data_IF_189296735142
#
_entry.id   IF_189296735142
#
_cell.length_a   1.000
_cell.length_b   1.000
_cell.length_c   1.000
_cell.angle_alpha   90.00
_cell.angle_beta   90.00
_cell.angle_gamma   90.00
#
_symmetry.space_group_name_H-M   'P 1'
#
loop_
_entity.id
_entity.type
_entity.pdbx_description
1 polymer ?
#
# COMPACT_ATOMS: atom_id res chain seq x y z
N UNK A 1 9.21 57.92 -14.11
CA UNK A 1 9.51 56.41 -14.26
C UNK A 1 8.98 55.67 -13.49
N UNK A 2 10.33 55.73 -12.77
CA UNK A 2 10.74 54.67 -11.60
C UNK A 2 8.80 54.44 -10.34
N UNK A 3 8.41 55.79 -10.48
CA UNK A 3 7.11 55.72 -9.44
C UNK A 3 5.97 54.69 -10.23
N UNK A 4 6.19 54.50 -11.60
CA UNK A 4 5.00 53.85 -12.37
C UNK A 4 5.34 52.16 -12.38
N UNK A 5 6.54 51.97 -12.30
CA UNK A 5 7.38 51.21 -12.24
C UNK A 5 7.48 50.03 -11.18
N UNK A 6 7.29 50.61 -10.18
CA UNK A 6 6.79 49.95 -8.50
C UNK A 6 5.80 49.17 -8.86
N UNK A 7 4.15 50.10 -8.91
CA UNK A 7 2.79 49.45 -8.97
C UNK A 7 2.95 48.05 -9.76
N UNK A 8 3.70 48.66 -10.81
CA UNK A 8 3.77 47.31 -12.56
C UNK A 8 4.48 46.72 -11.57
N UNK A 9 5.28 46.82 -11.19
CA UNK A 9 6.24 44.92 -10.77
C UNK A 9 4.98 44.37 -9.86
N UNK A 10 4.49 45.09 -8.83
CA UNK A 10 4.04 44.11 -7.83
C UNK A 10 2.48 43.49 -8.42
N UNK A 11 1.87 44.17 -9.16
CA UNK A 11 0.76 43.57 -9.87
C UNK A 11 1.19 42.13 -10.85
N UNK A 12 2.39 42.54 -11.35
CA UNK A 12 2.85 41.32 -11.67
C UNK A 12 3.70 39.94 -11.16
N UNK A 13 4.15 40.51 -9.52
CA UNK A 13 4.22 39.42 -8.91
C UNK A 13 2.92 39.02 -8.50
N UNK A 14 1.96 39.64 -7.97
CA UNK A 14 0.44 39.40 -7.28
C UNK A 14 0.08 38.37 -8.37
N UNK A 15 -0.24 38.61 -9.76
CA UNK A 15 -0.47 37.76 -11.03
C UNK A 15 0.66 36.57 -11.04
N UNK A 16 1.47 36.54 -10.59
CA UNK A 16 2.29 35.58 -10.80
C UNK A 16 2.38 33.98 -9.61
N UNK A 17 2.12 34.79 -8.62
CA UNK A 17 1.84 34.22 -7.15
C UNK A 17 0.49 33.19 -7.32
N UNK A 18 -0.60 34.16 -7.67
CA UNK A 18 -1.55 33.66 -7.86
C UNK A 18 -2.05 32.62 -8.86
N UNK A 19 -1.14 32.89 -10.37
CA UNK A 19 -0.58 31.46 -11.16
C UNK A 19 -0.17 30.60 -10.17
N UNK A 20 0.63 30.79 -10.07
CA UNK A 20 1.66 29.60 -9.10
C UNK A 20 0.31 28.70 -8.28
N UNK A 21 -0.31 29.68 -7.35
CA UNK A 21 -1.22 29.65 -6.29
C UNK A 21 -2.11 28.17 -7.19
N UNK A 22 -2.65 28.68 -8.59
CA UNK A 22 -3.78 28.09 -8.83
C UNK A 22 -3.35 27.00 -9.53
N UNK A 23 -1.76 26.49 -10.07
CA UNK A 23 -1.37 25.68 -10.58
C UNK A 23 -0.54 24.63 -9.36
N UNK A 24 -0.46 25.00 -8.26
CA UNK A 24 -0.18 24.45 -7.21
C UNK A 24 -1.40 23.25 -6.81
N UNK A 25 -2.58 23.97 -6.99
CA UNK A 25 -3.37 23.32 -6.87
C UNK A 25 -4.15 22.25 -7.94
N UNK A 26 -3.67 22.81 -9.16
CA UNK A 26 -4.28 22.07 -9.96
C UNK A 26 -3.67 20.55 -10.18
N UNK A 27 -4.79 19.28 -9.87
CA UNK A 27 -4.63 17.70 -10.23
C UNK A 27 -5.65 17.60 -11.66
N UNK A 28 -5.17 17.70 -12.59
CA UNK A 28 -6.11 17.20 -13.43
C UNK A 28 -6.55 16.13 -13.61
N UNK A 29 -7.85 15.29 -13.47
CA UNK A 29 -8.56 13.92 -13.91
C UNK A 29 -8.22 13.36 -14.73
N UNK A 30 -7.44 12.35 -14.89
CA UNK A 30 -6.98 11.69 -16.84
C UNK A 30 -7.22 10.55 -16.58
N UNK A 31 -8.95 9.95 -17.42
CA UNK A 31 -9.09 8.92 -17.00
C UNK A 31 -8.23 7.63 -17.46
N UNK A 32 -7.65 6.99 -16.26
CA UNK A 32 -6.36 6.00 -16.59
C UNK A 32 -7.30 4.46 -15.92
N UNK A 33 -7.28 3.57 -16.85
CA UNK A 33 -7.88 2.35 -16.48
C UNK A 33 -6.91 1.37 -15.92
N UNK A 34 -7.06 0.95 -15.00
CA UNK A 34 -6.44 0.01 -14.03
C UNK A 34 -6.75 -1.24 -14.38
N UNK A 35 -5.68 -2.07 -15.08
CA UNK A 35 -6.18 -3.34 -15.23
C UNK A 35 -6.63 -3.88 -14.09
N UNK A 36 -7.92 -4.31 -14.30
CA UNK A 36 -8.14 -4.93 -12.77
C UNK A 36 -8.20 -6.83 -13.58
N UNK A 37 -7.51 -7.07 -14.26
CA UNK A 37 -7.44 -8.50 -14.87
C UNK A 37 -7.12 -9.08 -13.12
N UNK A 38 -7.34 -10.39 -13.19
CA UNK A 38 -7.08 -11.33 -11.77
C UNK A 38 -6.83 -12.70 -12.77
N UNK A 39 -6.51 -13.57 -12.09
CA UNK A 39 -5.89 -15.07 -12.47
C UNK A 39 -5.90 -15.98 -11.27
N UNK A 40 -6.35 -17.02 -11.08
CA UNK A 40 -6.15 -18.00 -10.23
C UNK A 40 -4.96 -18.84 -10.76
N UNK A 41 -3.42 -18.80 -10.05
CA UNK A 41 -2.23 -19.04 -10.99
C UNK A 41 -2.21 -20.66 -9.95
N UNK A 42 -2.36 -20.74 -8.97
CA UNK A 42 -2.88 -21.87 -7.60
C UNK A 42 -3.82 -21.84 -6.98
N UNK A 43 -4.29 -23.25 -6.99
CA UNK A 43 -5.36 -24.15 -6.24
C UNK A 43 -5.14 -25.71 -5.77
N UNK A 44 -4.64 -25.41 -4.03
CA UNK A 44 -4.07 -26.63 -3.77
C UNK A 44 -5.14 -26.33 -2.70
N UNK A 45 -5.70 -28.19 -2.45
CA UNK A 45 -6.35 -28.73 -1.63
C UNK A 45 -7.44 -28.59 -1.47
N UNK A 46 -8.64 -29.01 -1.28
CA UNK A 46 -9.80 -29.52 -1.41
C UNK A 46 -10.95 -28.16 -0.53
N UNK A 47 -11.75 -27.48 -1.76
CA UNK A 47 -12.84 -26.98 -0.82
C UNK A 47 -13.72 -27.42 0.96
N UNK A 48 -13.64 -27.05 1.84
CA UNK A 48 -14.23 -27.29 2.89
C UNK A 48 -14.60 -26.10 3.75
N UNK A 49 -15.23 -26.50 4.65
CA UNK A 49 -15.84 -25.45 6.07
C UNK A 49 -14.87 -24.92 6.92
N UNK A 50 -13.62 -25.57 6.67
CA UNK A 50 -12.31 -25.06 7.81
C UNK A 50 -12.08 -23.54 7.50
N UNK A 51 -11.87 -23.54 6.37
CA UNK A 51 -11.37 -22.18 5.84
C UNK A 51 -10.40 -22.22 4.46
N UNK A 52 -9.44 -21.25 4.37
CA UNK A 52 -7.98 -21.68 3.47
C UNK A 52 -7.90 -19.73 3.44
N UNK A 53 -6.40 -19.86 3.13
CA UNK A 53 -5.42 -18.87 2.78
C UNK A 53 -5.40 -18.43 1.30
N UNK A 54 -5.87 -17.26 1.38
CA UNK A 54 -6.25 -16.83 -0.50
C UNK A 54 -5.21 -15.38 -0.39
N UNK A 55 -3.26 -16.01 -1.00
CA UNK A 55 -3.07 -14.71 -1.09
C UNK A 55 -3.54 -14.05 -2.46
N UNK A 56 -3.12 -13.03 -2.50
CA UNK A 56 -3.03 -11.72 -3.48
C UNK A 56 -2.11 -11.15 -4.05
N UNK A 57 -1.29 -11.51 -4.86
CA UNK A 57 -0.39 -10.85 -5.51
C UNK A 57 -0.74 -9.98 -6.54
N UNK A 58 -0.73 -8.84 -6.11
CA UNK A 58 -1.52 -7.28 -7.23
C UNK A 58 -0.03 -6.85 -7.74
N UNK A 59 -0.50 -6.73 -9.00
CA UNK A 59 0.06 -6.07 -10.40
C UNK A 59 0.00 -4.69 -9.93
N UNK A 60 0.64 -3.95 -9.54
CA UNK A 60 0.40 -2.57 -8.62
C UNK A 60 1.81 -1.55 -10.03
N UNK A 61 1.06 -0.29 -10.11
CA UNK A 61 1.65 0.70 -10.78
C UNK A 61 1.45 2.01 -10.07
N UNK A 62 2.45 3.22 -10.60
CA UNK A 62 2.15 4.37 -9.60
C UNK A 62 1.01 4.90 -9.58
N UNK A 63 0.22 4.84 -11.06
CA UNK A 63 -1.61 5.12 -11.41
C UNK A 63 -2.41 4.48 -10.68
N UNK A 64 -1.90 3.39 -10.27
CA UNK A 64 -3.02 2.48 -9.20
C UNK A 64 -3.03 3.04 -7.79
N UNK A 65 -2.48 4.44 -7.50
CA UNK A 65 -2.26 4.87 -6.04
C UNK A 65 -2.76 6.34 -6.22
N UNK A 66 -3.40 6.85 -7.31
CA UNK A 66 -3.60 8.52 -7.80
C UNK A 66 -5.11 8.48 -6.57
N UNK A 67 -5.85 7.59 -6.88
CA UNK A 67 -6.88 7.10 -6.07
C UNK A 67 -7.03 6.10 -4.85
N UNK A 68 -6.88 6.19 -3.76
CA UNK A 68 -7.07 5.06 -3.25
C UNK A 68 -8.48 3.92 -3.47
N UNK A 69 -9.45 4.86 -3.81
CA UNK A 69 -10.42 3.90 -4.73
C UNK A 69 -10.04 2.78 -5.92
N UNK A 70 -9.02 2.99 -6.94
CA UNK A 70 -8.56 2.35 -7.46
C UNK A 70 -7.66 1.76 -7.12
N UNK A 71 -7.39 1.16 -6.37
CA UNK A 71 -6.26 0.54 -5.54
C UNK A 71 -7.63 -0.71 -4.70
N UNK A 72 -8.37 0.24 -4.51
CA UNK A 72 -10.12 -0.85 -3.61
C UNK A 72 -9.78 -1.95 -4.75
N UNK A 73 -10.66 -1.26 -6.12
CA UNK A 73 -11.23 -1.35 -7.35
C UNK A 73 -10.52 -3.06 -7.63
N UNK A 74 -8.94 -2.32 -7.46
CA UNK A 74 -7.65 -3.79 -8.30
C UNK A 74 -7.62 -5.01 -7.29
N UNK A 75 -8.06 -4.85 -5.61
CA UNK A 75 -8.21 -5.55 -5.15
C UNK A 75 -9.59 -6.34 -4.81
N UNK A 76 -10.40 -6.13 -4.82
CA UNK A 76 -11.98 -6.39 -4.96
C UNK A 76 -11.93 -7.03 -6.45
N UNK A 77 -11.56 -6.67 -7.72
CA UNK A 77 -11.80 -7.76 -8.92
C UNK A 77 -10.96 -9.02 -8.87
N UNK A 78 -9.98 -9.03 -7.84
CA UNK A 78 -9.13 -10.59 -7.23
C UNK A 78 -10.47 -10.75 -6.44
N UNK A 79 -10.80 -10.52 -5.50
CA UNK A 79 -12.63 -10.76 -4.60
C UNK A 79 -12.86 -11.40 -5.43
N UNK A 80 -13.74 -10.74 -6.11
CA UNK A 80 -14.61 -11.25 -7.15
C UNK A 80 -14.05 -12.38 -7.75
N UNK A 81 -12.97 -12.22 -8.32
CA UNK A 81 -13.16 -14.11 -9.34
C UNK A 81 -12.92 -14.80 -7.57
N UNK A 82 -11.99 -14.69 -7.21
CA UNK A 82 -12.40 -15.51 -6.03
C UNK A 82 -13.88 -16.14 -5.60
N UNK A 83 -14.35 -15.26 -5.20
CA UNK A 83 -16.31 -15.14 -5.22
C UNK A 83 -16.46 -16.15 -5.90
N UNK A 84 -16.39 -15.80 -7.28
CA UNK A 84 -17.18 -16.16 -8.54
C UNK A 84 -16.35 -17.86 -8.72
N UNK A 85 -15.48 -18.03 -8.28
CA UNK A 85 -14.96 -19.58 -8.09
C UNK A 85 -15.09 -20.21 -6.57
N UNK A 86 -15.74 -20.00 -6.14
CA UNK A 86 -16.68 -20.71 -4.57
C UNK A 86 -15.39 -20.50 -3.70
N UNK A 87 -14.35 -19.62 -4.05
CA UNK A 87 -13.10 -19.54 -2.68
C UNK A 87 -13.29 -18.83 -1.62
N UNK A 88 -14.25 -18.03 -1.53
CA UNK A 88 -14.14 -17.42 -0.36
C UNK A 88 -15.38 -18.15 1.07
N UNK A 89 -15.11 -18.12 1.95
CA UNK A 89 -16.14 -18.75 3.01
C UNK A 89 -15.89 -17.41 4.40
N UNK A 90 -16.68 -17.74 5.25
CA UNK A 90 -16.43 -16.73 6.57
C UNK A 90 -15.16 -17.14 7.20
N UNK A 91 -14.41 -18.24 7.08
CA UNK A 91 -12.80 -18.52 7.83
C UNK A 91 -12.13 -18.44 6.41
N UNK A 92 -12.46 -17.77 5.20
CA UNK A 92 -11.14 -17.38 4.82
C UNK A 92 -10.62 -16.71 4.58
N UNK A 93 -9.08 -16.42 5.25
CA UNK A 93 -8.09 -15.51 5.93
C UNK A 93 -7.32 -15.11 4.15
N UNK A 94 -7.83 -13.44 3.97
CA UNK A 94 -6.84 -13.26 2.33
C UNK A 94 -5.99 -12.62 3.05
N UNK A 95 -4.56 -12.72 2.15
CA UNK A 95 -3.53 -12.22 2.89
C UNK A 95 -2.49 -11.22 1.75
N UNK A 96 -2.56 -9.97 2.04
CA UNK A 96 -1.71 -9.21 0.88
C UNK A 96 -0.33 -8.60 0.93
N UNK A 97 0.13 -7.81 0.52
CA UNK A 97 2.02 -7.97 0.82
C UNK A 97 2.11 -7.33 0.78
N UNK A 98 3.16 -7.06 2.12
CA UNK A 98 3.94 -6.03 2.73
C UNK A 98 4.20 -4.42 1.57
N UNK A 99 3.88 -3.47 2.07
CA UNK A 99 4.04 -1.91 1.60
C UNK A 99 3.17 -1.74 0.38
N UNK A 100 1.94 -2.39 0.73
CA UNK A 100 0.50 -2.18 -0.30
C UNK A 100 0.31 -1.28 -0.06
N UNK A 101 0.67 -0.46 1.56
CA UNK A 101 -0.57 1.19 1.51
C UNK A 101 0.39 2.10 1.34
N UNK A 102 2.08 1.95 1.57
CA UNK A 102 2.64 2.70 1.72
C UNK A 102 2.40 3.80 0.20
N UNK A 103 2.22 3.39 -1.08
CA UNK A 103 2.34 4.05 -1.88
C UNK A 103 1.19 5.09 -2.22
N UNK A 104 0.17 4.80 -1.20
CA UNK A 104 -1.00 5.47 -0.82
C UNK A 104 -0.40 7.17 -0.78
N UNK A 105 0.77 7.67 -0.69
CA UNK A 105 1.60 8.75 -0.65
C UNK A 105 1.62 9.54 -1.95
N UNK A 106 1.31 8.67 -3.12
CA UNK A 106 0.99 9.29 -4.25
C UNK A 106 -0.50 9.94 -5.11
N UNK A 107 -1.35 9.83 -3.76
CA UNK A 107 -2.82 9.99 -3.92
C UNK A 107 -3.14 11.64 -4.47
N UNK A 108 -3.63 12.35 -5.49
CA UNK A 108 -3.87 13.37 -6.13
C UNK A 108 -2.63 13.92 -6.30
N UNK A 109 -1.66 13.20 -7.32
CA UNK A 109 -0.43 13.78 -7.65
C UNK A 109 -0.63 14.21 -9.36
N UNK A 110 0.21 14.91 -9.74
CA UNK A 110 0.39 15.24 -11.20
C UNK A 110 0.57 14.23 -12.02
N UNK A 111 -0.07 14.27 -12.93
CA UNK A 111 -0.13 13.11 -14.16
C UNK A 111 1.18 12.74 -14.12
N UNK A 112 2.23 13.90 -14.58
CA UNK A 112 3.89 13.47 -14.65
C UNK A 112 4.39 12.51 -13.67
N UNK A 113 3.84 12.31 -12.27
CA UNK A 113 4.69 11.31 -11.76
C UNK A 113 4.02 10.09 -11.82
N UNK A 114 2.74 9.76 -12.11
CA UNK A 114 2.60 8.80 -12.43
C UNK A 114 3.00 7.68 -14.26
N UNK A 115 3.87 8.49 -14.91
CA UNK A 115 4.51 7.94 -16.03
C UNK A 115 5.90 8.21 -15.91
N UNK A 116 6.77 8.47 -14.32
CA UNK A 116 7.74 8.58 -14.51
C UNK A 116 8.57 7.14 -13.75
N UNK A 117 9.46 7.14 -14.58
CA UNK A 117 10.67 5.93 -14.16
C UNK A 117 11.07 5.75 -13.01
N UNK A 118 11.62 6.60 -12.62
CA UNK A 118 12.12 6.71 -11.59
C UNK A 118 11.94 7.91 -10.30
N UNK A 119 11.37 7.55 -9.03
CA UNK A 119 11.35 8.71 -8.27
C UNK A 119 12.02 9.91 -8.52
N UNK A 120 13.20 10.37 -8.57
CA UNK A 120 14.05 11.79 -8.79
C UNK A 120 13.96 12.35 -10.21
N UNK A 121 12.95 11.29 -10.97
CA UNK A 121 12.81 12.40 -12.05
C UNK A 121 11.68 13.24 -12.00
N UNK A 122 10.82 13.09 -10.94
CA UNK A 122 9.83 13.63 -10.66
C UNK A 122 9.91 14.99 -9.39
N UNK A 123 11.18 14.66 -8.66
CA UNK A 123 11.86 15.67 -7.42
C UNK A 123 11.68 17.27 -7.55
N UNK A 124 11.70 17.61 -8.77
CA UNK A 124 11.76 19.28 -8.79
C UNK A 124 10.13 19.38 -9.05
N UNK A 125 9.33 18.25 -9.94
CA UNK A 125 8.05 18.98 -10.09
C UNK A 125 7.35 18.94 -8.52
N UNK A 126 7.61 17.89 -8.08
CA UNK A 126 7.02 17.51 -6.72
C UNK A 126 7.48 18.64 -5.45
N UNK A 127 8.51 19.30 -5.66
CA UNK A 127 8.85 19.90 -4.52
C UNK A 127 8.21 21.36 -4.89
N UNK A 128 8.14 21.90 -6.05
CA UNK A 128 7.62 22.93 -6.91
C UNK A 128 5.84 22.91 -6.76
N UNK A 129 5.19 21.80 -6.81
CA UNK A 129 3.68 21.16 -6.62
C UNK A 129 3.21 21.40 -5.11
N UNK A 130 4.31 20.91 -4.03
CA UNK A 130 3.94 21.48 -2.38
C UNK A 130 5.08 22.20 -1.80
N UNK A 131 4.47 23.55 -1.96
CA UNK A 131 5.40 24.31 -1.14
C UNK A 131 6.00 23.92 0.39
N UNK A 132 5.03 23.27 1.10
CA UNK A 132 5.38 23.18 2.86
C UNK A 132 6.13 21.94 2.62
N UNK A 133 6.90 21.02 1.17
CA UNK A 133 7.89 20.20 1.42
C UNK A 133 9.24 21.45 0.89
N UNK A 134 9.13 22.23 0.42
CA UNK A 134 10.50 23.17 0.50
C UNK A 134 10.53 23.48 1.89
N UNK A 135 9.44 23.93 2.68
CA UNK A 135 9.87 24.49 4.24
C UNK A 135 10.48 23.58 4.93
N UNK A 136 10.50 22.18 4.82
CA UNK A 136 10.63 20.76 5.21
C UNK A 136 12.13 20.46 5.23
N UNK A 137 12.49 20.36 3.45
CA UNK A 137 13.88 20.08 3.37
C UNK A 137 15.04 21.17 3.36
N UNK A 138 14.44 22.58 3.74
CA UNK A 138 15.02 23.63 3.74
C UNK A 138 15.66 23.41 5.51
N UNK A 139 14.73 23.31 6.74
CA UNK A 139 14.96 23.46 7.92
C UNK A 139 15.10 22.15 8.60
N UNK A 140 14.71 21.24 7.84
CA UNK A 140 15.11 19.60 8.42
C UNK A 140 15.65 18.78 7.65
N UNK A 141 16.81 19.28 6.70
CA UNK A 141 17.28 18.57 5.67
C UNK A 141 16.85 16.95 4.98
N UNK A 142 15.32 17.15 5.22
CA UNK A 142 14.20 15.63 4.65
C UNK A 142 14.49 15.53 3.29
N UNK A 143 15.20 13.87 3.52
CA UNK A 143 14.82 13.68 1.35
C UNK A 143 13.17 13.67 1.22
N UNK A 144 12.80 14.09 -0.44
CA UNK A 144 11.79 14.38 -1.00
C UNK A 144 10.65 13.42 -0.62
N UNK A 145 10.97 11.69 -0.38
CA UNK A 145 9.71 10.68 -0.34
C UNK A 145 9.59 11.16 1.36
N UNK A 146 10.48 10.78 1.59
CA UNK A 146 10.31 10.92 3.61
C UNK A 146 9.38 11.98 3.72
N UNK A 147 9.73 13.52 3.07
CA UNK A 147 9.14 14.52 3.36
C UNK A 147 7.55 14.76 3.15
N UNK A 148 7.48 14.17 1.58
CA UNK A 148 6.08 13.67 1.25
C UNK A 148 5.42 12.74 2.18
N UNK A 149 5.44 11.84 2.39
CA UNK A 149 5.25 10.76 3.14
C UNK A 149 4.75 11.40 4.60
N UNK A 150 5.34 12.12 5.32
CA UNK A 150 5.33 12.61 6.82
C UNK A 150 4.09 14.14 6.13
N UNK A 151 3.74 14.52 5.42
CA UNK A 151 3.30 15.31 4.71
C UNK A 151 1.75 14.82 4.68
N UNK A 152 1.90 13.71 3.96
CA UNK A 152 0.11 13.22 3.91
C UNK A 152 -0.03 11.87 4.60
N UNK A 153 0.77 11.61 5.70
CA UNK A 153 0.57 10.36 6.48
C UNK A 153 -0.65 10.25 7.31
N UNK A 154 -1.31 11.33 7.64
CA UNK A 154 -2.64 11.62 8.16
C UNK A 154 -3.45 10.69 7.24
N UNK A 155 -3.40 11.14 6.11
CA UNK A 155 -4.36 10.77 5.09
C UNK A 155 -4.27 9.70 4.57
N UNK A 156 -3.27 8.84 4.71
CA UNK A 156 -2.55 7.52 4.30
C UNK A 156 -2.95 6.64 5.12
N UNK A 157 -2.85 7.03 6.33
CA UNK A 157 -3.12 6.26 7.94
C UNK A 157 -4.73 6.00 7.94
N UNK A 158 -6.03 6.96 7.15
CA UNK A 158 -6.98 6.91 7.05
C UNK A 158 -7.41 5.89 6.14
N UNK A 159 -6.57 6.49 4.79
CA UNK A 159 -7.49 5.61 3.80
C UNK A 159 -6.79 4.34 3.80
N UNK A 160 -5.70 3.81 4.09
CA UNK A 160 -5.25 2.30 4.02
C UNK A 160 -6.37 1.75 5.15
N UNK A 161 -7.17 2.57 6.31
CA UNK A 161 -7.51 1.56 7.50
C UNK A 161 -9.15 1.56 6.31
N UNK A 162 -9.69 2.48 6.16
CA UNK A 162 -11.03 2.84 5.65
C UNK A 162 -10.55 1.73 4.31
N UNK A 163 -9.78 1.55 3.44
CA UNK A 163 -9.93 0.36 2.34
C UNK A 163 -10.33 -0.52 2.52
N UNK A 164 -9.07 -1.13 3.61
CA UNK A 164 -9.24 -2.34 4.18
C UNK A 164 -10.58 -3.09 5.11
N UNK A 165 -10.82 -1.91 5.85
CA UNK A 165 -12.32 -1.99 6.52
C UNK A 165 -12.94 -2.42 5.39
N UNK A 166 -13.14 -1.93 3.83
CA UNK A 166 -14.63 -2.02 3.49
C UNK A 166 -14.60 -3.05 2.66
N UNK A 167 -13.42 -3.28 2.32
CA UNK A 167 -13.24 -5.00 1.64
C UNK A 167 -13.52 -6.09 2.63
N UNK A 168 -13.05 -6.15 4.35
CA UNK A 168 -13.20 -7.38 5.27
C UNK A 168 -14.70 -6.92 4.95
N UNK A 169 -15.19 -6.27 5.46
CA UNK A 169 -16.52 -6.62 5.34
C UNK A 169 -17.45 -6.53 4.25
N UNK A 170 -17.02 -6.24 3.18
CA UNK A 170 -18.28 -6.43 1.95
C UNK A 170 -17.93 -8.17 1.44
N UNK A 171 -16.75 -8.44 1.72
CA UNK A 171 -16.59 -9.86 1.16
C UNK A 171 -16.68 -10.81 2.35
N UNK A 172 -16.80 -9.98 3.81
CA UNK A 172 -17.17 -11.06 4.69
C UNK A 172 -15.86 -12.25 5.28
N UNK A 173 -14.98 -11.73 4.92
CA UNK A 173 -13.23 -12.75 4.81
C UNK A 173 -12.51 -11.84 6.24
N UNK A 174 -11.38 -12.41 6.92
CA UNK A 174 -10.35 -11.90 7.22
C UNK A 174 -9.68 -11.49 6.33
N UNK A 175 -8.83 -10.25 6.54
CA UNK A 175 -7.82 -9.67 5.59
C UNK A 175 -6.72 -9.29 6.67
N UNK A 176 -5.38 -9.76 6.11
CA UNK A 176 -4.38 -9.31 6.67
C UNK A 176 -4.38 -8.37 5.36
N UNK A 177 -3.94 -7.19 5.95
CA UNK A 177 -4.13 -6.02 5.02
C UNK A 177 -2.51 -5.67 4.21
N UNK A 178 -1.79 -6.19 4.32
CA UNK A 178 -0.06 -5.94 4.27
C UNK A 178 -0.17 -5.00 5.62
N UNK A 179 1.37 -4.10 4.59
CA UNK A 179 1.64 -2.84 5.19
C UNK A 179 1.64 -1.85 4.92
N UNK A 180 2.08 -0.70 5.89
CA UNK A 180 2.55 0.99 5.33
C UNK A 180 3.34 1.60 6.12
N UNK A 181 4.16 2.19 5.82
CA UNK A 181 4.96 3.22 6.34
C UNK A 181 4.47 4.26 6.84
N UNK A 182 4.52 4.68 7.74
CA UNK A 182 4.00 5.70 8.51
C UNK A 182 5.02 6.24 9.64
N UNK A 183 4.91 7.64 10.14
CA UNK A 183 5.18 7.98 11.15
C UNK A 183 5.20 7.66 12.45
N UNK A 184 5.78 7.76 13.46
CA UNK A 184 5.32 7.04 14.85
C UNK A 184 3.65 6.63 14.76
N UNK A 185 3.01 5.79 14.29
CA UNK A 185 1.95 5.68 14.57
C UNK A 185 1.23 4.98 15.74
N UNK A 186 0.29 5.15 15.67
CA UNK A 186 -0.68 5.13 16.91
C UNK A 186 -2.02 4.12 16.52
N UNK A 187 -2.56 3.37 17.60
CA UNK A 187 -3.93 2.78 16.95
C UNK A 187 -4.73 2.90 18.84
N UNK A 188 -5.77 4.36 18.41
CA UNK A 188 -6.31 4.56 19.64
C UNK A 188 -7.67 4.51 19.08
N UNK A 189 -8.82 4.28 20.06
CA UNK A 189 -10.20 4.37 19.71
C UNK A 189 -10.63 3.41 17.98
N UNK A 190 -10.24 2.23 17.80
CA UNK A 190 -10.29 1.88 16.46
C UNK A 190 -9.95 2.36 15.17
N UNK A 191 -9.33 3.65 15.66
CA UNK A 191 -8.53 4.21 14.49
C UNK A 191 -6.93 4.41 14.33
N UNK A 192 -6.34 4.45 13.37
CA UNK A 192 -5.18 4.33 12.76
C UNK A 192 -5.26 6.00 12.77
N UNK A 193 -3.51 6.61 13.55
CA UNK A 193 -3.26 7.73 13.53
C UNK A 193 -1.75 7.68 13.34
N UNK A 194 -1.54 8.62 12.74
CA UNK A 194 0.32 8.72 12.06
C UNK A 194 0.64 10.31 12.90
N UNK A 195 1.42 9.95 13.96
CA UNK A 195 2.49 10.89 14.57
C UNK A 195 3.52 11.54 13.47
N UNK A 196 4.22 12.08 14.59
CA UNK A 196 5.61 12.32 13.93
C UNK A 196 6.64 12.34 13.94
N UNK A 197 7.25 11.51 14.43
CA UNK A 197 8.63 10.79 15.43
C UNK A 197 9.30 9.70 14.13
N UNK A 198 9.74 8.62 14.24
CA UNK A 198 10.58 7.41 13.67
C UNK A 198 9.40 6.77 12.74
N UNK A 199 9.82 6.68 11.49
CA UNK A 199 9.51 5.39 10.36
C UNK A 199 9.03 4.91 10.93
N UNK A 200 7.60 3.77 11.32
CA UNK A 200 7.42 2.57 11.57
C UNK A 200 6.84 2.05 9.89
N UNK A 201 7.60 0.49 9.90
CA UNK A 201 6.36 -0.29 9.09
C UNK A 201 5.13 -0.98 9.78
N UNK A 202 4.04 -0.45 9.32
CA UNK A 202 2.89 -0.99 10.28
C UNK A 202 1.85 -1.83 9.99
N UNK A 203 1.86 -3.41 9.82
CA UNK A 203 0.53 -4.17 9.50
C UNK A 203 -0.88 -4.05 10.53
N UNK A 204 -1.94 -4.59 9.58
CA UNK A 204 -3.17 -4.28 9.93
C UNK A 204 -3.54 -5.60 9.91
N UNK A 205 -5.03 -6.20 10.55
CA UNK A 205 -5.82 -7.38 9.87
C UNK A 205 -7.27 -6.77 10.16
N UNK A 206 -7.99 -7.20 9.78
CA UNK A 206 -9.93 -7.00 9.29
C UNK A 206 -10.27 -8.24 9.59
N UNK A 207 -11.44 -8.26 10.59
CA UNK A 207 -12.29 -9.69 10.63
C UNK A 207 -13.56 -8.90 9.69
N UNK A 208 -14.27 -10.18 9.56
CA UNK A 208 -14.84 -10.58 8.57
C UNK A 208 -16.29 -9.09 8.36
N UNK A 209 -16.09 -8.69 9.57
CA UNK A 209 -17.49 -7.35 9.77
C UNK A 209 -16.47 -6.14 9.71
N UNK A 210 -15.23 -6.15 9.12
CA UNK A 210 -15.01 -4.92 8.88
C UNK A 210 -14.13 -3.79 10.49
N UNK A 211 -14.04 -4.89 11.33
CA UNK A 211 -13.26 -4.18 13.09
C UNK A 211 -11.87 -4.63 12.86
N UNK A 212 -10.87 -3.98 13.33
CA UNK A 212 -9.31 -4.88 13.53
C UNK A 212 -9.18 -5.53 14.70
N UNK A 213 -8.62 -6.70 14.37
CA UNK A 213 -8.22 -7.68 14.78
C UNK A 213 -6.56 -7.99 15.35
N UNK A 214 -6.59 -8.28 16.44
CA UNK A 214 -5.22 -8.15 17.29
C UNK A 214 -4.49 -7.06 17.31
N UNK A 215 -3.69 -6.65 18.03
CA UNK A 215 -2.87 -5.73 18.17
C UNK A 215 -1.80 -5.87 16.66
N UNK A 216 -1.70 -4.37 16.28
CA UNK A 216 -1.18 -3.90 15.45
C UNK A 216 0.24 -4.11 15.09
N UNK A 217 0.69 -4.73 14.34
CA UNK A 217 2.40 -5.73 13.65
C UNK A 217 3.28 -4.08 13.54
N UNK A 218 4.22 -3.67 14.23
CA UNK A 218 5.13 -2.59 13.95
C UNK A 218 6.57 -2.96 13.91
N UNK A 219 7.54 -2.59 13.22
CA UNK A 219 8.93 -2.52 12.79
C UNK A 219 9.18 -1.04 12.65
N UNK A 220 10.36 -0.87 13.25
CA UNK A 220 11.44 0.39 12.85
C UNK A 220 12.07 0.11 11.71
N UNK A 221 11.63 1.96 11.04
CA UNK A 221 12.03 2.04 9.75
C UNK A 221 13.47 2.72 9.44
N UNK A 222 14.19 2.99 8.86
CA UNK A 222 14.96 1.60 7.92
C UNK A 222 15.11 0.29 8.91
N UNK A 223 14.76 -1.18 8.08
CA UNK A 223 14.71 -1.96 9.05
C UNK A 223 16.22 -2.70 8.56
N UNK A 224 16.88 -3.23 10.05
CA UNK A 224 18.22 -3.87 9.24
C UNK A 224 18.17 -4.69 8.48
N UNK A 225 19.12 -5.00 7.66
CA UNK A 225 19.12 -5.75 6.25
C UNK A 225 19.43 -6.92 6.33
N UNK A 226 19.21 -7.61 8.09
CA UNK A 226 19.36 -9.30 8.39
C UNK A 226 18.32 -10.03 9.00
N UNK A 227 17.56 -8.84 9.20
CA UNK A 227 16.27 -9.35 10.73
C UNK A 227 14.94 -9.54 9.67
N UNK A 228 14.47 -11.15 9.99
CA UNK A 228 13.31 -11.91 9.65
C UNK A 228 12.71 -11.53 11.05
N UNK A 229 11.27 -10.92 10.65
CA UNK A 229 10.26 -10.53 11.53
C UNK A 229 9.10 -11.63 11.61
N UNK A 230 8.18 -11.98 12.82
CA UNK A 230 7.44 -12.76 12.75
C UNK A 230 6.48 -11.96 13.52
N UNK A 231 4.84 -11.89 12.77
CA UNK A 231 3.97 -11.86 13.48
C UNK A 231 2.74 -12.70 13.50
N UNK A 232 2.27 -13.21 14.84
CA UNK A 232 1.52 -14.32 15.33
C UNK A 232 -0.21 -13.47 15.10
N UNK A 233 -1.05 -14.31 14.52
CA UNK A 233 -2.43 -13.68 14.81
C UNK A 233 -3.68 -14.80 15.06
N UNK A 234 -4.73 -14.65 16.02
CA UNK A 234 -5.72 -16.01 16.03
C UNK A 234 -6.32 -15.39 15.02
N UNK A 235 -7.08 -16.21 13.95
CA UNK A 235 -8.34 -15.92 13.42
C UNK A 235 -9.65 -16.83 13.23
N UNK A 236 -10.81 -16.41 12.98
CA UNK A 236 -11.94 -17.81 13.14
C UNK A 236 -11.22 -19.16 12.25
N UNK A 237 -10.32 -19.14 11.53
CA UNK A 237 -9.97 -20.23 10.60
C UNK A 237 -8.52 -21.32 11.43
N UNK A 238 -7.89 -20.50 12.50
CA UNK A 238 -6.74 -21.22 12.93
C UNK A 238 -5.67 -20.06 13.23
N UNK A 239 -4.79 -20.19 13.64
CA UNK A 239 -3.45 -19.18 13.88
C UNK A 239 -2.44 -18.77 12.31
N UNK A 240 -2.74 -17.69 12.51
CA UNK A 240 -1.70 -17.04 11.31
C UNK A 240 -0.21 -16.86 11.87
N UNK A 241 1.00 -17.49 11.11
CA UNK A 241 1.77 -16.55 11.52
C UNK A 241 2.62 -15.74 10.08
N UNK A 242 2.92 -14.86 9.89
CA UNK A 242 3.49 -14.00 9.10
C UNK A 242 5.18 -13.65 9.27
N UNK A 243 6.05 -14.32 8.23
CA UNK A 243 7.23 -14.07 8.54
C UNK A 243 7.49 -12.99 7.32
N UNK A 244 8.08 -12.29 7.96
CA UNK A 244 8.51 -11.00 6.84
C UNK A 244 10.12 -10.91 6.43
N UNK A 245 10.65 -10.89 5.23
CA UNK A 245 12.14 -10.75 5.09
C UNK A 245 12.13 -10.16 3.65
N UNK A 246 13.86 -9.19 3.42
CA UNK A 246 14.37 -8.58 2.31
C UNK A 246 15.25 -9.48 2.12
N UNK A 247 15.60 -10.94 2.50
CA UNK A 247 16.63 -11.71 1.70
C UNK A 247 16.88 -11.66 0.50
N UNK A 248 15.65 -11.54 -0.51
CA UNK A 248 15.17 -11.59 -1.37
C UNK A 248 15.61 -10.38 -2.51
N UNK A 249 15.89 -9.49 -1.99
CA UNK A 249 16.03 -8.32 -2.57
C UNK A 249 15.08 -7.53 -2.94
N UNK A 250 13.43 -7.60 -2.28
CA UNK A 250 12.42 -7.38 -2.49
C UNK A 250 11.87 -7.43 -1.15
N UNK A 251 10.75 -7.18 -0.26
CA UNK A 251 9.76 -7.64 0.34
C UNK A 251 9.14 -8.91 0.00
N UNK A 252 9.53 -9.90 0.69
CA UNK A 252 9.11 -10.95 0.77
C UNK A 252 8.19 -11.61 1.90
N UNK A 253 7.10 -11.79 2.37
CA UNK A 253 6.11 -12.10 3.13
C UNK A 253 5.79 -14.26 2.88
N UNK A 254 6.23 -15.08 3.86
CA UNK A 254 6.00 -15.70 4.07
C UNK A 254 4.41 -16.05 4.94
N UNK A 255 3.18 -16.49 4.40
CA UNK A 255 1.66 -17.07 5.26
C UNK A 255 1.99 -18.20 5.54
N UNK A 256 1.65 -18.53 6.83
CA UNK A 256 1.42 -19.98 6.77
C UNK A 256 -0.20 -19.75 8.01
N UNK A 257 -1.37 -20.17 7.55
CA UNK A 257 -1.92 -20.66 8.05
C UNK A 257 -2.40 -22.15 8.93
N UNK A 258 -2.38 -22.08 10.15
CA UNK A 258 -2.43 -23.34 10.83
C UNK A 258 -3.60 -23.47 11.47
N UNK A 259 -4.87 -24.87 10.64
CA UNK A 259 -6.17 -25.35 12.00
C UNK A 259 -5.41 -25.96 13.09
N UNK A 260 -6.45 -26.93 12.91
CA UNK A 260 -6.29 -27.77 13.88
C UNK A 260 -5.58 -28.93 14.04
N UNK A 261 -5.68 -29.58 12.52
CA UNK A 261 -4.73 -30.53 11.90
C UNK A 261 -4.35 -30.43 10.52
N UNK A 262 -4.45 -29.23 10.00
CA UNK A 262 -3.89 -28.95 8.55
C UNK A 262 -3.17 -27.40 8.59
N UNK A 263 -2.40 -27.62 7.56
CA UNK A 263 -1.66 -25.99 7.74
C UNK A 263 -1.65 -25.88 5.96
N UNK A 264 -1.82 -24.52 5.74
CA UNK A 264 -1.71 -23.85 4.41
C UNK A 264 -0.71 -22.64 4.20
N UNK A 265 -0.19 -22.45 3.16
CA UNK A 265 1.08 -21.82 3.25
C UNK A 265 1.43 -21.13 2.14
N UNK A 266 1.59 -19.70 1.97
CA UNK A 266 1.70 -19.09 0.74
C UNK A 266 2.26 -17.98 0.73
N UNK A 267 3.19 -17.58 -0.28
CA UNK A 267 4.47 -16.67 -0.03
C UNK A 267 3.47 -15.41 -0.74
N UNK A 268 3.73 -14.03 -0.63
CA UNK A 268 3.20 -12.93 -1.42
C UNK A 268 4.60 -11.67 -1.27
N UNK A 269 4.21 -11.19 -2.17
CA UNK A 269 5.53 -9.79 -2.88
C UNK A 269 4.08 -8.70 -4.02
N UNK A 270 5.12 -7.95 -4.00
CA UNK A 270 4.27 -7.01 -5.05
C UNK A 270 4.53 -7.08 -6.12
N UNK A 271 3.73 -7.15 -7.03
CA UNK A 271 4.25 -6.98 -8.39
C UNK A 271 3.72 -5.79 -9.07
N UNK A 272 4.56 -5.65 -10.52
CA UNK A 272 4.38 -4.68 -11.17
C UNK A 272 5.50 -3.79 -11.15
N UNK A 273 5.80 -2.19 -10.85
CA UNK A 273 6.34 -1.31 -11.31
C UNK A 273 6.24 -0.40 -10.42
N UNK A 274 7.11 -0.29 -8.97
CA UNK A 274 7.17 0.87 -7.95
C UNK A 274 8.10 0.94 -7.10
N UNK A 275 8.72 2.34 -7.32
CA UNK A 275 9.65 2.68 -7.04
C UNK A 275 10.54 1.82 -5.70
N UNK A 276 11.99 1.73 -4.96
CA UNK A 276 12.52 1.75 -4.01
C UNK A 276 11.72 2.36 -3.08
N UNK A 277 11.55 2.64 -2.07
CA UNK A 277 11.45 3.11 -0.48
C UNK A 277 12.45 3.98 -0.09
N UNK A 278 12.27 5.13 0.20
CA UNK A 278 13.56 5.81 1.31
C UNK A 278 13.83 5.09 2.13
N UNK A 279 15.26 4.51 2.12
CA UNK A 279 16.06 4.37 3.15
C UNK A 279 15.52 2.38 3.41
N UNK A 280 15.28 2.16 2.21
CA UNK A 280 14.81 0.67 1.67
C UNK A 280 16.32 -0.62 1.82
N UNK A 281 16.01 -1.60 2.63
CA UNK A 281 16.89 -2.40 2.58
C UNK A 281 17.64 -2.95 1.37
N UNK A 282 17.02 -2.72 0.50
CA UNK A 282 17.04 -3.09 -1.09
C UNK A 282 16.88 -2.38 -1.91
N UNK A 283 17.07 -2.63 -2.73
CA UNK A 283 16.91 -1.56 -4.23
C UNK A 283 15.53 -2.02 -5.04
N UNK A 284 15.16 -3.05 -5.00
CA UNK A 284 13.77 -3.23 -5.14
C UNK A 284 12.98 -3.41 -4.22
N UNK A 285 11.14 -2.94 -4.84
CA UNK A 285 10.29 -3.14 -4.18
C UNK A 285 9.21 -4.46 -4.55
N UNK A 286 9.38 -4.55 -5.79
CA UNK A 286 8.79 -5.65 -6.50
C UNK A 286 10.26 -6.53 -7.17
N UNK A 287 9.82 -8.04 -7.68
CA UNK A 287 10.68 -8.78 -8.12
C UNK A 287 10.77 -7.99 -9.83
N UNK A 288 11.89 -8.65 -10.60
CA UNK A 288 11.40 -8.11 -11.93
C UNK A 288 10.81 -9.00 -12.82
N UNK A 289 10.16 -8.43 -13.63
CA UNK A 289 8.33 -8.89 -14.15
C UNK A 289 9.25 -10.07 -15.15
N UNK A 290 8.98 -10.95 -15.39
CA UNK A 290 9.26 -11.97 -16.16
C UNK A 290 8.60 -11.75 -17.50
N UNK A 291 8.80 -12.18 -19.32
CA UNK A 291 8.42 -12.18 -19.83
C UNK A 291 6.83 -12.91 -20.05
N UNK A 292 7.05 -14.41 -19.15
CA UNK A 292 6.11 -15.16 -19.09
C UNK A 292 4.95 -15.16 -18.01
N UNK A 293 4.95 -14.27 -17.53
CA UNK A 293 3.84 -13.86 -16.16
C UNK A 293 2.52 -13.88 -16.54
N UNK A 294 1.73 -14.43 -16.14
CA UNK A 294 0.49 -13.89 -16.57
C UNK A 294 -0.26 -12.57 -15.93
N UNK A 295 -0.85 -11.81 -16.82
CA UNK A 295 -1.44 -10.50 -16.99
C UNK A 295 -2.06 -10.26 -15.31
N UNK A 296 -2.23 -9.24 -14.94
CA UNK A 296 -3.09 -8.81 -13.77
C UNK A 296 -2.68 -9.19 -12.74
N UNK A 297 -3.35 -9.32 -11.65
CA UNK A 297 -2.87 -9.71 -10.25
C UNK A 297 -3.74 -11.66 -10.48
N UNK A 298 -2.63 -11.88 -9.57
CA UNK A 298 -2.08 -13.27 -8.82
C UNK A 298 -2.74 -13.70 -7.86
N UNK A 299 -4.11 -14.75 -7.50
CA UNK A 299 -4.26 -15.61 -6.80
C UNK A 299 -3.91 -17.00 -6.72
N UNK A 300 -3.37 -17.12 -5.72
CA UNK A 300 -3.02 -18.68 -4.76
C UNK A 300 -3.78 -18.55 -3.56
N UNK A 301 -4.58 -20.02 -3.89
CA UNK A 301 -5.60 -20.43 -2.70
C UNK A 301 -5.01 -22.09 -2.21
N UNK A 302 -4.94 -21.95 -0.86
CA UNK A 302 -4.68 -23.50 -0.22
C UNK A 302 -5.15 -23.52 0.80
N UNK A 303 -6.21 -24.53 0.47
CA UNK A 303 -7.63 -25.06 1.75
C UNK A 303 -6.75 -25.68 3.08
N UNK A 304 -7.56 -25.64 4.17
CA UNK A 304 -7.38 -26.18 5.06
C UNK A 304 -7.90 -27.37 4.65
N UNK A 305 -6.87 -28.57 4.67
CA UNK A 305 -8.07 -29.62 4.97
C UNK A 305 -8.28 -30.14 5.85
N UNK A 306 -9.93 -31.16 6.23
CA UNK A 306 -10.17 -31.98 6.99
C UNK A 306 -9.33 -33.14 7.21
N UNK A 307 -9.29 -34.03 7.98
CA UNK A 307 -8.43 -35.12 8.41
C UNK A 307 -9.44 -36.57 7.24
#
# INVERSE_FOLDING_TARGET
MRKLLTPLIATLLVGCLTAYGVWTGERPHIHYLSDLRASLTQDSGSAGEQGNLLAIRPLLYPSDYRDPELLRMKIAAALDLAKARGLLNARTVVALPDHIGTWLLLQDEKHSLYQARAFTEVDRLLTLSHPSLLGRRFLQGQDLEEALLRAKARRMARDYQKLFERLAGQYRVTILAGSILLPSPSFRDGKLRAGHGDLVNLSLAFAPDGSVIGAPFSQPWPEGSREESRQELDTPAGRVSILRSWKAGYPLNQVTLSGDNASAQETLFLRGRLWPLYNAPAAGLTPPLRADEAPGSHLLNAWLEAP
#
